data_IF_619760520964
#
_entry.id   IF_619760520964
#
_cell.length_a   1.000
_cell.length_b   1.000
_cell.length_c   1.000
_cell.angle_alpha   90.00
_cell.angle_beta   90.00
_cell.angle_gamma   90.00
#
_symmetry.space_group_name_H-M   'P 1'
#
loop_
_entity.id
_entity.type
_entity.pdbx_description
1 polymer ?
#
# COMPACT_ATOMS: atom_id res chain seq x y z
N UNK A 1 -9.21 -5.12 19.60
CA UNK A 1 -9.61 -3.98 18.17
C UNK A 1 -8.60 -4.31 17.07
N UNK A 2 -8.90 -4.54 15.96
CA UNK A 2 -8.19 -4.73 14.87
C UNK A 2 -7.58 -3.39 13.73
N UNK A 3 -8.28 -2.19 14.41
CA UNK A 3 -8.23 -0.90 13.69
C UNK A 3 -7.63 -0.29 15.51
N UNK A 4 -6.61 0.65 14.90
CA UNK A 4 -5.47 1.30 15.96
C UNK A 4 -6.12 2.65 15.36
N UNK A 5 -5.66 3.53 16.50
CA UNK A 5 -5.32 4.77 16.42
C UNK A 5 -3.90 5.19 15.74
N UNK A 6 -4.43 6.10 14.29
CA UNK A 6 -3.22 6.97 13.78
C UNK A 6 -1.64 6.79 14.47
N UNK A 7 -0.95 6.77 14.18
CA UNK A 7 0.64 7.24 14.73
C UNK A 7 1.69 7.69 14.03
N UNK A 8 2.31 8.43 13.88
CA UNK A 8 3.79 8.84 12.98
C UNK A 8 4.61 7.61 13.02
N UNK A 9 4.40 6.81 13.97
CA UNK A 9 5.53 5.37 13.54
C UNK A 9 5.18 4.84 12.81
N UNK A 10 4.24 4.48 11.88
CA UNK A 10 3.61 4.39 10.36
C UNK A 10 4.87 4.79 9.80
N UNK A 11 5.10 6.09 9.59
CA UNK A 11 5.93 6.86 8.77
C UNK A 11 7.69 6.27 9.01
N UNK A 12 7.85 6.41 10.14
CA UNK A 12 8.87 5.55 10.68
C UNK A 12 8.92 4.48 10.30
N UNK A 13 8.49 3.62 10.14
CA UNK A 13 8.14 1.82 9.90
C UNK A 13 8.28 1.89 8.17
N UNK A 14 7.37 2.58 7.88
CA UNK A 14 7.66 2.67 6.29
C UNK A 14 9.16 2.88 5.68
N UNK A 15 10.06 4.03 6.24
CA UNK A 15 11.44 4.19 5.81
C UNK A 15 12.34 3.78 6.44
N UNK A 16 12.07 2.70 7.42
CA UNK A 16 13.14 2.01 7.92
C UNK A 16 12.80 0.41 7.00
N UNK A 17 11.67 -0.05 6.34
CA UNK A 17 11.00 -0.79 5.52
C UNK A 17 12.11 -0.33 4.24
N UNK A 18 12.12 0.76 4.08
CA UNK A 18 12.54 1.28 2.68
C UNK A 18 14.52 0.92 2.40
N UNK A 19 14.73 2.04 3.62
CA UNK A 19 15.74 1.60 3.71
C UNK A 19 16.70 0.40 3.38
N UNK A 20 15.82 -0.45 3.88
CA UNK A 20 16.26 -1.91 3.48
C UNK A 20 16.21 -2.61 1.88
N UNK A 21 14.84 -2.05 1.48
CA UNK A 21 14.82 -2.02 0.13
C UNK A 21 15.86 -1.19 -1.18
N UNK A 22 15.97 0.16 -0.07
CA UNK A 22 17.21 0.81 -1.09
C UNK A 22 18.12 0.28 -1.38
N UNK A 23 19.17 -0.72 -0.05
CA UNK A 23 20.27 -1.04 -0.33
C UNK A 23 19.88 -2.65 -0.83
N UNK A 24 18.80 -2.93 -0.42
CA UNK A 24 18.60 -4.27 -1.46
C UNK A 24 18.98 -3.93 -2.99
N UNK A 25 18.05 -3.21 -3.77
CA UNK A 25 17.79 -2.73 -4.38
C UNK A 25 18.70 -1.52 -5.60
N UNK A 26 20.28 -1.20 -4.49
CA UNK A 26 21.33 -0.42 -5.08
C UNK A 26 22.08 -0.76 -6.55
N UNK A 27 21.41 0.30 -7.56
CA UNK A 27 22.21 0.84 -8.37
C UNK A 27 20.69 0.35 -9.50
N UNK A 28 19.83 -0.08 -9.47
CA UNK A 28 18.84 0.01 -9.88
C UNK A 28 17.51 0.94 -9.91
N UNK A 29 17.00 1.25 -11.06
CA UNK A 29 16.17 2.79 -11.43
C UNK A 29 14.74 1.81 -10.96
N UNK A 30 14.26 2.73 -9.71
CA UNK A 30 12.58 2.78 -9.58
C UNK A 30 12.24 3.72 -8.16
N UNK A 31 11.37 3.59 -8.11
CA UNK A 31 10.68 4.28 -6.68
C UNK A 31 9.84 4.04 -5.87
N UNK A 32 9.81 4.18 -4.66
CA UNK A 32 9.18 3.62 -3.54
C UNK A 32 7.97 4.30 -3.11
N UNK A 33 6.53 4.01 -3.10
CA UNK A 33 5.63 4.59 -2.53
C UNK A 33 5.25 4.42 -1.05
N UNK A 34 4.75 4.82 -0.04
CA UNK A 34 4.49 4.43 0.96
C UNK A 34 2.82 5.17 0.82
N UNK A 35 1.92 3.96 0.35
CA UNK A 35 0.37 3.68 0.10
C UNK A 35 -0.64 2.97 1.43
N UNK A 36 -1.68 2.73 0.85
CA UNK A 36 -2.63 2.47 1.66
C UNK A 36 -3.30 3.37 3.11
N UNK A 37 -3.87 2.97 3.84
CA UNK A 37 -4.49 3.61 5.31
C UNK A 37 -3.25 4.81 5.98
N UNK A 38 -2.03 3.63 6.05
CA UNK A 38 -1.14 4.05 7.17
C UNK A 38 -0.09 4.95 6.63
N UNK A 39 -0.26 4.95 5.35
CA UNK A 39 0.19 6.71 4.46
C UNK A 39 -0.54 7.87 4.48
N UNK A 40 -1.80 7.73 5.33
CA UNK A 40 -2.61 9.07 5.64
C UNK A 40 -2.53 8.85 6.89
N UNK A 41 -1.96 10.44 7.51
CA UNK A 41 -2.06 11.06 8.54
C UNK A 41 -3.26 11.35 9.07
N UNK A 42 -3.41 10.76 10.73
CA UNK A 42 -4.47 10.84 11.07
C UNK A 42 -5.93 10.16 10.69
N UNK A 43 -5.91 8.84 10.21
CA UNK A 43 -6.02 7.97 9.77
C UNK A 43 -6.26 6.87 10.33
N UNK A 44 -7.21 6.26 11.52
CA UNK A 44 -7.16 5.02 11.88
C UNK A 44 -6.85 3.42 11.28
N UNK A 45 -6.24 2.83 11.31
CA UNK A 45 -5.84 1.72 10.79
C UNK A 45 -5.97 0.29 10.68
N UNK A 46 -5.50 -0.51 10.54
CA UNK A 46 -4.98 -2.11 10.66
C UNK A 46 -3.66 -1.60 10.36
N UNK A 47 -2.33 -2.01 11.63
CA UNK A 47 -1.32 -1.84 11.67
C UNK A 47 -0.30 -2.49 10.53
N UNK A 48 -0.47 -2.47 9.44
CA UNK A 48 0.35 -2.85 8.31
C UNK A 48 0.60 -1.78 7.42
N UNK A 49 2.01 -1.93 7.02
CA UNK A 49 2.49 -0.83 6.05
C UNK A 49 1.96 -1.25 4.61
N UNK A 50 1.59 -0.55 3.86
CA UNK A 50 1.47 -1.02 2.49
C UNK A 50 2.53 0.18 1.56
N UNK A 51 3.21 -0.84 0.66
CA UNK A 51 4.35 -0.09 -0.35
C UNK A 51 4.18 -0.85 -1.61
N UNK A 52 4.47 0.25 -2.33
CA UNK A 52 4.41 0.01 -4.31
C UNK A 52 6.11 0.11 -4.43
N UNK A 53 6.50 -0.48 -5.00
CA UNK A 53 7.95 -0.07 -5.89
C UNK A 53 7.31 -0.17 -7.38
N UNK A 54 8.37 0.74 -8.24
CA UNK A 54 7.27 1.69 -9.39
C UNK A 54 8.72 1.44 -10.51
N UNK A 55 8.32 0.53 -11.28
CA UNK A 55 9.13 0.51 -12.34
C UNK A 55 8.85 0.99 -13.88
N UNK A 56 9.90 1.41 -14.58
CA UNK A 56 9.62 1.79 -15.97
C UNK A 56 9.65 0.79 -16.83
N UNK A 57 11.09 0.11 -17.13
CA UNK A 57 11.13 -1.02 -17.92
C UNK A 57 11.14 -2.39 -17.43
N UNK A 58 10.66 -3.40 -18.54
CA UNK A 58 10.95 -4.76 -18.04
C UNK A 58 12.12 -5.13 -17.78
N UNK A 59 13.16 -4.46 -18.15
CA UNK A 59 14.51 -5.11 -17.59
C UNK A 59 14.47 -4.68 -16.07
N UNK A 60 13.56 -3.33 -15.62
CA UNK A 60 14.27 -3.31 -14.13
C UNK A 60 13.32 -3.97 -13.29
N UNK A 61 12.26 -4.46 -13.80
CA UNK A 61 11.30 -5.42 -12.98
C UNK A 61 12.01 -6.90 -13.15
N UNK A 62 13.00 -7.04 -13.58
CA UNK A 62 13.71 -8.57 -13.38
C UNK A 62 14.66 -8.29 -12.58
N UNK A 63 15.40 -6.88 -12.78
CA UNK A 63 16.86 -6.76 -11.66
C UNK A 63 15.83 -6.79 -10.30
N UNK A 64 14.62 -5.81 -10.02
CA UNK A 64 14.24 -5.81 -8.64
C UNK A 64 13.62 -7.18 -8.31
N UNK A 65 12.83 -7.93 -9.26
CA UNK A 65 12.39 -9.37 -8.59
C UNK A 65 13.75 -10.18 -8.16
N UNK A 66 15.03 -9.86 -9.03
CA UNK A 66 16.40 -10.73 -8.08
C UNK A 66 16.61 -9.99 -7.13
N UNK A 67 16.93 -9.03 -7.23
CA UNK A 67 17.16 -8.11 -5.53
C UNK A 67 16.17 -8.04 -4.59
N UNK A 68 15.16 -8.02 -4.70
CA UNK A 68 14.21 -8.50 -3.77
C UNK A 68 14.21 -10.00 -3.18
N UNK A 69 14.08 -10.73 -4.41
CA UNK A 69 14.46 -12.78 -3.94
C UNK A 69 16.21 -12.69 -2.76
N UNK A 70 17.01 -11.73 -3.42
CA UNK A 70 17.93 -11.55 -2.57
C UNK A 70 18.00 -10.96 -1.21
N UNK A 71 17.15 -10.21 -0.38
CA UNK A 71 17.06 -9.93 0.71
C UNK A 71 16.09 -10.57 1.28
N UNK A 72 15.13 -11.64 0.95
CA UNK A 72 14.34 -12.78 1.39
C UNK A 72 13.08 -12.58 0.84
N UNK A 73 12.61 -11.76 -0.09
CA UNK A 73 11.28 -12.17 -0.57
C UNK A 73 10.77 -13.18 -1.72
N UNK A 74 9.87 -13.73 -1.80
CA UNK A 74 9.32 -14.75 -2.80
C UNK A 74 8.22 -13.43 -3.93
N UNK A 75 7.94 -14.04 -5.08
CA UNK A 75 7.20 -13.40 -5.66
C UNK A 75 5.68 -14.92 -5.78
N UNK A 76 4.51 -13.92 -5.82
CA UNK A 76 3.41 -14.30 -5.55
C UNK A 76 2.67 -14.31 -6.40
N UNK A 77 2.62 -13.89 -7.81
CA UNK A 77 2.07 -13.20 -8.82
C UNK A 77 1.52 -12.22 -8.85
N UNK A 78 0.21 -11.55 -9.09
CA UNK A 78 -0.79 -10.68 -9.09
C UNK A 78 -1.74 -10.86 -8.43
N UNK A 79 -2.30 -11.83 -8.04
CA UNK A 79 -2.99 -13.03 -7.04
C UNK A 79 -4.47 -12.16 -7.18
N UNK A 80 -5.05 -12.03 -8.64
CA UNK A 80 -5.88 -11.37 -9.65
C UNK A 80 -5.95 -9.98 -9.80
N UNK A 81 -5.22 -9.07 -9.56
CA UNK A 81 -5.25 -7.52 -9.79
C UNK A 81 -3.80 -7.65 -10.60
N UNK A 82 -4.56 -7.08 -12.02
CA UNK A 82 -3.22 -6.84 -13.32
C UNK A 82 -2.48 -5.68 -12.81
N UNK A 83 -1.52 -6.09 -13.54
CA UNK A 83 0.05 -5.26 -13.33
C UNK A 83 0.27 -4.85 -11.50
N UNK A 84 0.03 -5.66 -10.41
CA UNK A 84 0.75 -5.42 -9.09
C UNK A 84 0.62 -6.57 -8.88
N UNK A 85 2.20 -6.81 -8.56
CA UNK A 85 2.53 -8.45 -7.93
C UNK A 85 3.16 -8.05 -6.96
N UNK A 86 2.61 -9.13 -6.02
CA UNK A 86 2.44 -9.37 -4.78
C UNK A 86 4.12 -9.97 -4.56
N UNK A 87 4.60 -9.14 -3.38
CA UNK A 87 5.96 -10.15 -2.61
C UNK A 87 5.24 -9.96 -1.26
N UNK A 88 6.33 -11.36 -0.85
CA UNK A 88 6.02 -11.77 0.36
C UNK A 88 7.41 -12.10 1.12
N UNK A 89 7.32 -12.11 2.23
CA UNK A 89 8.56 -12.77 2.99
C UNK A 89 8.57 -14.14 3.05
N UNK A 90 9.78 -14.96 2.55
CA UNK A 90 9.74 -16.00 2.73
C UNK A 90 10.50 -17.25 3.86
N UNK A 91 11.24 -16.50 4.79
CA UNK A 91 11.66 -17.21 6.20
C UNK A 91 12.55 -17.19 6.55
N UNK A 92 13.41 -17.28 4.60
CA UNK A 92 15.05 -18.20 4.33
C UNK A 92 16.13 -17.11 5.19
N UNK A 93 15.72 -15.96 4.61
CA UNK A 93 17.11 -14.76 4.97
C UNK A 93 16.13 -13.73 5.87
N UNK A 94 17.11 -14.03 6.95
CA UNK A 94 15.97 -13.12 8.02
C UNK A 94 16.65 -11.73 7.75
N UNK A 95 16.58 -10.65 8.55
CA UNK A 95 16.00 -8.99 8.40
C UNK A 95 15.09 -8.45 9.23
N UNK A 96 15.93 -7.77 10.61
CA UNK A 96 14.90 -7.40 11.76
C UNK A 96 13.75 -6.49 11.23
N UNK A 97 14.45 -5.41 10.38
CA UNK A 97 13.13 -4.69 10.11
C UNK A 97 11.73 -5.09 9.37
N UNK A 98 12.19 -6.20 8.46
CA UNK A 98 11.67 -6.22 7.13
C UNK A 98 10.49 -7.82 7.96
N UNK A 99 11.17 -8.17 8.82
CA UNK A 99 10.60 -9.46 9.52
C UNK A 99 9.96 -8.96 10.72
N UNK A 100 10.01 -7.87 11.65
CA UNK A 100 9.57 -7.42 12.38
C UNK A 100 8.10 -6.28 12.13
N UNK A 101 8.27 -5.57 11.40
CA UNK A 101 7.62 -4.58 10.76
C UNK A 101 6.18 -5.52 9.72
N UNK A 102 5.12 -5.40 10.43
CA UNK A 102 3.90 -5.74 9.23
C UNK A 102 4.31 -4.86 7.77
N UNK A 103 4.14 -5.34 6.45
CA UNK A 103 4.18 -4.96 5.83
C UNK A 103 3.43 -5.66 4.66
N UNK A 104 2.80 -5.12 3.65
CA UNK A 104 2.22 -5.74 2.27
C UNK A 104 3.69 -4.93 1.33
N UNK A 105 3.98 -5.78 0.12
CA UNK A 105 5.19 -5.43 -0.87
C UNK A 105 3.84 -5.74 -1.98
N UNK A 106 4.25 -4.34 -2.54
CA UNK A 106 3.77 -4.61 -4.29
C UNK A 106 4.67 -4.03 -5.14
N UNK A 107 4.96 -4.40 -6.54
CA UNK A 107 5.43 -3.99 -7.42
C UNK A 107 4.77 -3.70 -9.08
N UNK A 108 4.67 -2.43 -9.58
CA UNK A 108 3.80 -2.06 -10.26
C UNK A 108 4.84 -1.55 -11.32
N UNK A 109 4.46 -1.82 -12.51
CA UNK A 109 5.01 -0.68 -13.63
C UNK A 109 4.69 0.72 -13.56
N UNK A 110 4.72 1.63 -13.95
CA UNK A 110 4.32 3.29 -14.33
C UNK A 110 3.61 3.13 -14.92
N UNK A 111 2.14 3.92 -14.31
CA UNK A 111 1.09 4.30 -15.30
C UNK A 111 0.03 2.92 -15.00
N UNK A 112 0.08 2.26 -14.47
CA UNK A 112 -0.78 0.96 -14.04
C UNK A 112 -1.70 1.40 -13.08
N UNK A 113 -3.41 0.92 -13.51
CA UNK A 113 -4.30 1.07 -12.99
C UNK A 113 -4.08 0.76 -11.41
N UNK A 114 -3.54 -0.08 -10.52
CA UNK A 114 -3.19 -0.77 -9.27
C UNK A 114 -2.09 0.40 -8.53
N UNK A 115 -1.55 0.79 -9.14
CA UNK A 115 -0.56 2.25 -8.83
C UNK A 115 -1.32 3.20 -8.50
N UNK A 116 -2.01 3.55 -9.73
CA UNK A 116 -3.09 4.87 -9.70
C UNK A 116 -4.08 4.95 -8.73
N UNK A 117 -4.66 3.78 -8.75
CA UNK A 117 -5.69 3.80 -7.33
C UNK A 117 -4.65 4.05 -5.71
N UNK A 118 -4.00 3.58 -5.67
CA UNK A 118 -3.10 3.66 -4.38
C UNK A 118 -2.84 5.17 -4.25
N UNK A 119 -2.32 5.26 -5.08
CA UNK A 119 -1.55 7.09 -4.78
C UNK A 119 -3.16 8.00 -4.93
N UNK A 120 -3.91 7.61 -6.00
CA UNK A 120 -5.05 9.31 -5.96
C UNK A 120 -5.75 8.95 -4.92
N UNK A 121 -6.35 7.40 -4.18
CA UNK A 121 -6.74 7.53 -2.81
C UNK A 121 -6.27 7.78 -1.81
N UNK A 122 -4.72 8.05 -1.54
CA UNK A 122 -4.01 7.95 -0.57
C UNK A 122 -3.92 9.34 -0.49
N UNK A 123 -3.61 10.39 -1.73
CA UNK A 123 -3.25 11.62 -1.59
C UNK A 123 -4.74 12.51 -1.64
N UNK A 124 -6.05 11.72 -2.31
CA UNK A 124 -7.32 12.59 -1.98
C UNK A 124 -7.39 12.16 -0.17
N UNK A 125 -7.33 11.37 0.33
CA UNK A 125 -7.86 11.27 1.80
C UNK A 125 -6.37 11.99 2.33
N UNK A 126 -5.43 12.17 1.86
CA UNK A 126 -4.85 13.10 2.99
C UNK A 126 -4.46 14.76 2.72
N UNK A 127 -6.09 15.29 1.60
CA UNK A 127 -6.29 16.54 1.03
C UNK A 127 -7.56 16.45 1.90
N UNK A 128 -8.34 15.67 1.79
CA UNK A 128 -10.02 15.92 2.54
C UNK A 128 -10.24 15.31 3.56
N UNK A 129 -10.71 16.26 4.88
CA UNK A 129 -11.03 15.68 5.97
C UNK A 129 -12.23 14.98 6.02
N UNK A 130 -13.44 15.49 5.44
CA UNK A 130 -14.16 14.46 5.60
C UNK A 130 -14.34 13.11 4.63
N UNK A 131 -13.25 12.95 3.90
CA UNK A 131 -13.13 11.77 3.23
C UNK A 131 -12.66 11.04 4.53
N UNK A 132 -11.46 11.65 4.69
CA UNK A 132 -10.90 10.72 5.68
C UNK A 132 -11.70 10.05 6.84
N UNK A 133 -12.80 11.35 7.73
CA UNK A 133 -13.19 10.72 8.22
C UNK A 133 -14.71 9.52 8.15
N UNK A 134 -15.07 9.85 7.10
CA UNK A 134 -16.00 8.57 6.40
C UNK A 134 -15.56 7.54 6.01
N UNK A 135 -14.26 7.43 5.42
CA UNK A 135 -13.41 6.16 5.22
C UNK A 135 -13.47 5.08 6.77
N UNK A 136 -12.74 6.52 7.66
CA UNK A 136 -12.41 5.61 9.06
C UNK A 136 -13.60 5.12 9.58
N UNK A 137 -14.90 5.85 9.56
CA UNK A 137 -16.02 5.32 10.23
C UNK A 137 -16.28 3.95 9.37
N UNK A 138 -16.41 3.99 8.37
CA UNK A 138 -16.69 2.38 7.26
C UNK A 138 -15.71 1.61 7.92
N UNK A 139 -14.25 1.96 8.45
CA UNK A 139 -13.07 0.80 8.49
C UNK A 139 -14.06 0.80 10.24
N UNK A 140 -14.45 1.31 11.06
CA UNK A 140 -14.45 0.84 12.52
C UNK A 140 -16.34 -0.07 12.42
N UNK A 141 -17.17 0.28 11.72
CA UNK A 141 -18.34 -0.42 11.61
C UNK A 141 -17.96 -2.02 11.01
N UNK A 142 -16.97 -1.91 9.46
CA UNK A 142 -16.84 -2.98 9.40
C UNK A 142 -16.10 -4.18 10.45
N UNK A 143 -14.94 -3.55 11.28
CA UNK A 143 -14.45 -4.18 12.39
C UNK A 143 -15.39 -4.60 13.47
N UNK A 144 -16.42 -3.84 13.44
CA UNK A 144 -17.33 -4.74 14.20
C UNK A 144 -18.29 -5.41 13.30
N UNK A 145 -18.84 -5.68 12.84
CA UNK A 145 -19.77 -6.20 11.73
C UNK A 145 -18.31 -7.55 11.74
N UNK A 146 -17.32 -7.58 11.45
CA UNK A 146 -16.58 -8.79 11.24
C UNK A 146 -16.41 -9.50 12.60
N UNK A 147 -16.71 -8.91 14.15
CA UNK A 147 -16.48 -9.22 14.91
C UNK A 147 -14.96 -9.00 15.20
N UNK A 148 -13.91 -8.34 14.62
CA UNK A 148 -12.72 -7.87 14.87
C UNK A 148 -12.06 -8.65 14.23
N UNK A 149 -12.53 -10.11 13.27
CA UNK A 149 -11.77 -11.21 12.52
C UNK A 149 -11.07 -10.49 11.32
N UNK A 150 -10.04 -10.66 10.86
CA UNK A 150 -9.21 -10.56 10.26
C UNK A 150 -9.54 -10.67 8.30
N UNK A 151 -9.95 -12.00 8.54
CA UNK A 151 -10.36 -12.48 6.96
C UNK A 151 -11.96 -11.97 6.77
N UNK A 152 -12.88 -12.18 7.37
CA UNK A 152 -14.05 -11.36 7.86
C UNK A 152 -13.85 -10.23 7.60
N UNK A 153 -13.46 -9.33 8.43
CA UNK A 153 -12.86 -7.83 7.84
C UNK A 153 -12.44 -7.52 6.35
N UNK A 154 -11.36 -8.48 5.87
CA UNK A 154 -10.87 -7.86 4.25
C UNK A 154 -12.14 -8.43 3.19
N UNK A 155 -12.90 -9.60 3.72
CA UNK A 155 -13.86 -9.47 2.39
C UNK A 155 -14.83 -8.50 2.87
N UNK A 156 -15.61 -8.67 4.18
CA UNK A 156 -16.37 -7.47 4.36
C UNK A 156 -15.62 -5.73 3.43
N UNK A 157 -14.62 -5.33 3.93
CA UNK A 157 -13.57 -4.11 3.17
C UNK A 157 -13.75 -4.28 1.47
N UNK A 158 -13.71 -5.56 1.29
CA UNK A 158 -13.64 -5.42 -0.50
C UNK A 158 -15.05 -5.51 -0.59
N UNK A 159 -16.13 -5.54 -0.08
CA UNK A 159 -17.58 -5.79 -0.97
C UNK A 159 -17.85 -4.20 -0.42
N UNK A 160 -17.74 -3.29 0.72
CA UNK A 160 -18.42 -2.35 1.07
C UNK A 160 -17.14 -0.93 1.09
N UNK A 161 -16.36 -0.98 0.46
CA UNK A 161 -15.46 0.71 0.62
C UNK A 161 -14.69 0.86 -1.11
N UNK A 162 -15.13 -0.47 -2.22
CA UNK A 162 -14.34 0.12 -3.30
C UNK A 162 -15.12 0.90 -3.70
N UNK A 163 -16.65 0.85 -3.97
CA UNK A 163 -17.65 2.25 -4.61
C UNK A 163 -17.14 3.29 -3.63
N UNK A 164 -16.94 3.42 -2.45
CA UNK A 164 -16.64 5.11 -2.01
C UNK A 164 -15.07 5.75 -2.50
N UNK A 165 -14.19 4.19 -2.29
CA UNK A 165 -13.01 4.67 -3.18
C UNK A 165 -13.07 5.04 -4.30
N UNK A 166 -13.49 4.38 -5.07
CA UNK A 166 -13.93 4.68 -7.11
C UNK A 166 -14.44 6.51 -6.65
N UNK A 167 -15.22 6.66 -6.51
CA UNK A 167 -15.60 7.89 -6.28
C UNK A 167 -14.61 9.03 -5.57
N UNK A 168 -13.92 8.93 -4.64
CA UNK A 168 -12.53 9.97 -4.46
C UNK A 168 -11.88 9.64 -5.06
N UNK A 169 -11.24 8.77 -6.07
CA UNK A 169 -10.22 8.45 -7.32
C UNK A 169 -10.93 9.75 -8.55
N UNK A 170 -11.82 9.71 -8.69
CA UNK A 170 -12.45 10.50 -9.79
C UNK A 170 -12.84 11.75 -9.46
N UNK A 171 -13.02 11.82 -7.88
CA UNK A 171 -12.96 13.44 -7.72
C UNK A 171 -11.45 14.15 -7.59
N UNK A 172 -10.39 13.58 -7.22
CA UNK A 172 -8.81 13.77 -7.49
C UNK A 172 -8.57 13.79 -8.79
N UNK A 173 -9.16 12.60 -9.62
CA UNK A 173 -8.81 13.00 -11.33
C UNK A 173 -9.39 14.01 -11.79
N UNK A 174 -10.34 14.51 -11.36
CA UNK A 174 -11.22 15.94 -11.65
C UNK A 174 -10.23 17.28 -11.52
N UNK A 175 -9.96 17.08 -10.34
CA UNK A 175 -8.75 18.21 -9.45
C UNK A 175 -7.61 18.28 -10.00
N UNK A 176 -7.16 16.82 -10.70
CA UNK A 176 -5.50 17.22 -11.63
C UNK A 176 -5.59 17.43 -12.75
N UNK A 177 -6.55 17.26 -13.66
CA UNK A 177 -7.18 17.97 -14.62
C UNK A 177 -7.20 19.17 -14.90
N UNK A 178 -7.94 19.72 -14.22
CA UNK A 178 -8.21 21.13 -13.46
C UNK A 178 -6.74 21.81 -13.44
N UNK A 179 -5.59 21.57 -12.84
CA UNK A 179 -4.79 22.16 -12.58
C UNK A 179 -3.47 22.16 -13.55
N UNK A 180 -3.46 21.09 -14.65
CA UNK A 180 -2.66 20.45 -15.99
C UNK A 180 -3.30 21.35 -16.99
N UNK A 181 -4.20 22.44 -16.69
CA UNK A 181 -4.73 23.44 -18.01
C UNK A 181 -4.44 24.58 -17.44
#
# INVERSE_FOLDING_TARGET
MLIKKYTSNWIKDFNDIRGVIDNGLHGFVYSIEHVGSTAVPNLDSKPIIDIDIIYADEADWHKIKAGLAAIGYDHHGNQGIEERDVFKRNGKCTNETLDTIKHHLYVCPVGSKALERHILSRDFLRKNDWARSAYQQMKYELAEKANQDRKRYAELKELNVNEFIDSIIEKERTTMGLRNN
#
